data_IF_267649514873
#
_entry.id   IF_267649514873
#
_cell.length_a   1.000
_cell.length_b   1.000
_cell.length_c   1.000
_cell.angle_alpha   90.00
_cell.angle_beta   90.00
_cell.angle_gamma   90.00
#
_symmetry.space_group_name_H-M   'P 1'
#
loop_
_entity.id
_entity.type
_entity.pdbx_description
1 polymer ?
#
# COMPACT_ATOMS: atom_id res chain seq x y z
N UNK A 1 11.78 39.92 -7.04
CA UNK A 1 11.27 38.06 -6.57
C UNK A 1 10.04 38.27 -7.48
N UNK A 2 9.95 36.77 -8.30
CA UNK A 2 8.60 37.18 -9.17
C UNK A 2 7.17 36.56 -7.99
N UNK A 3 6.30 37.09 -8.08
CA UNK A 3 5.20 36.44 -7.10
C UNK A 3 4.40 35.14 -7.77
N UNK A 4 4.63 34.32 -6.39
CA UNK A 4 4.74 32.79 -7.09
C UNK A 4 2.67 32.91 -7.17
N UNK A 5 2.58 32.71 -7.92
CA UNK A 5 1.38 32.37 -8.61
C UNK A 5 0.39 31.29 -7.71
N UNK A 6 -0.57 31.53 -6.79
CA UNK A 6 -1.13 30.62 -5.83
C UNK A 6 -2.15 29.78 -7.19
N UNK A 7 -1.34 28.32 -7.05
CA UNK A 7 -2.63 27.48 -8.09
C UNK A 7 -3.79 27.28 -7.32
N UNK A 8 -4.93 27.17 -8.22
CA UNK A 8 -6.44 27.69 -7.38
C UNK A 8 -6.48 25.19 -8.07
N UNK A 9 -6.88 24.97 -6.64
CA UNK A 9 -6.96 23.63 -6.83
C UNK A 9 -8.46 23.24 -7.23
N UNK A 10 -8.90 23.05 -8.79
CA UNK A 10 -9.97 23.22 -8.99
C UNK A 10 -10.25 21.71 -9.53
N UNK A 11 -11.29 20.92 -10.13
CA UNK A 11 -12.00 19.79 -9.58
C UNK A 11 -11.23 18.85 -10.78
N UNK A 12 -10.29 19.71 -12.31
CA UNK A 12 -9.97 19.10 -13.30
C UNK A 12 -8.07 19.01 -12.29
N UNK A 13 -7.61 20.42 -11.35
CA UNK A 13 -6.40 19.79 -11.26
C UNK A 13 -6.08 18.81 -10.37
N UNK A 14 -6.99 18.54 -8.82
CA UNK A 14 -7.02 17.51 -8.04
C UNK A 14 -7.26 16.36 -9.62
N UNK A 15 -7.94 15.86 -9.96
CA UNK A 15 -8.36 14.75 -10.77
C UNK A 15 -6.44 14.52 -11.43
N UNK A 16 -6.67 15.50 -11.70
CA UNK A 16 -4.73 15.46 -12.62
C UNK A 16 -3.55 14.78 -11.22
N UNK A 17 -3.53 15.56 -9.95
CA UNK A 17 -3.05 14.82 -8.48
C UNK A 17 -3.47 13.49 -8.52
N UNK A 18 -4.39 13.29 -8.51
CA UNK A 18 -4.79 11.63 -8.52
C UNK A 18 -4.28 10.95 -9.47
N UNK A 19 -4.75 11.16 -11.08
CA UNK A 19 -4.52 10.38 -11.83
C UNK A 19 -2.57 9.89 -11.63
N UNK A 20 -1.81 10.95 -11.55
CA UNK A 20 -0.62 11.10 -11.59
C UNK A 20 0.21 10.08 -10.05
N UNK A 21 -0.47 10.32 -9.42
CA UNK A 21 -0.33 9.88 -7.86
C UNK A 21 -0.77 8.00 -8.35
N UNK A 22 -1.58 7.61 -9.00
CA UNK A 22 -1.91 6.54 -8.81
C UNK A 22 -1.23 5.72 -9.85
N UNK A 23 -0.67 6.56 -10.90
CA UNK A 23 0.46 5.74 -11.85
C UNK A 23 1.96 6.09 -11.28
N UNK A 24 1.91 6.12 -9.83
CA UNK A 24 3.62 6.14 -8.79
C UNK A 24 4.10 6.94 -9.28
N UNK A 25 3.79 7.96 -9.66
CA UNK A 25 4.44 9.37 -9.54
C UNK A 25 5.20 10.07 -8.31
N UNK A 26 6.26 10.32 -7.87
CA UNK A 26 6.81 11.32 -6.62
C UNK A 26 6.21 12.07 -6.55
N UNK A 27 6.06 12.89 -5.45
CA UNK A 27 5.24 13.79 -5.29
C UNK A 27 6.00 15.11 -5.63
N UNK A 28 7.41 15.20 -5.65
CA UNK A 28 7.96 15.99 -6.39
C UNK A 28 8.27 16.12 -8.00
N UNK A 29 7.65 14.41 -8.35
CA UNK A 29 7.61 14.99 -9.96
C UNK A 29 6.43 15.72 -10.48
N UNK A 30 5.00 15.18 -9.40
CA UNK A 30 3.61 15.84 -9.34
C UNK A 30 3.77 17.40 -9.42
N UNK A 31 4.71 17.64 -8.61
CA UNK A 31 4.58 19.51 -8.05
C UNK A 31 5.19 19.86 -9.36
N UNK A 32 6.25 19.13 -10.01
CA UNK A 32 7.50 19.64 -11.10
C UNK A 32 5.78 20.62 -11.83
N UNK A 33 5.43 19.00 -12.70
CA UNK A 33 4.29 19.02 -13.40
C UNK A 33 3.55 19.76 -13.32
N UNK A 34 2.93 20.26 -12.18
CA UNK A 34 1.60 21.54 -12.06
C UNK A 34 2.52 22.82 -11.40
N UNK A 35 3.54 23.18 -11.77
CA UNK A 35 4.55 24.16 -11.23
C UNK A 35 4.42 24.90 -9.58
N UNK A 36 4.25 23.78 -8.61
CA UNK A 36 3.55 23.78 -7.50
C UNK A 36 4.74 23.21 -6.47
N UNK A 37 4.92 23.35 -5.09
CA UNK A 37 5.49 22.84 -4.20
C UNK A 37 4.78 21.42 -4.16
N UNK A 38 6.00 20.54 -3.84
CA UNK A 38 5.78 19.06 -3.08
C UNK A 38 4.67 18.96 -1.74
N UNK A 39 5.03 19.94 -0.79
CA UNK A 39 4.07 19.97 0.04
C UNK A 39 2.32 20.38 -0.12
N UNK A 40 2.16 21.33 -1.22
CA UNK A 40 0.90 21.60 -1.55
C UNK A 40 0.65 20.30 -1.70
N UNK A 41 0.97 19.32 -2.76
CA UNK A 41 0.44 18.04 -3.48
C UNK A 41 0.24 17.45 -2.06
N UNK A 42 1.04 17.20 -1.07
CA UNK A 42 1.05 16.55 -0.18
C UNK A 42 -0.35 16.85 0.63
N UNK A 43 -0.81 18.13 0.70
CA UNK A 43 -1.57 18.73 1.77
C UNK A 43 -3.33 18.10 0.81
N UNK A 44 -3.20 18.07 -0.36
CA UNK A 44 -4.14 17.12 -1.20
C UNK A 44 -4.78 15.89 -0.65
N UNK A 45 -3.49 14.77 -0.96
CA UNK A 45 -4.11 13.67 -0.16
C UNK A 45 -4.11 13.21 1.48
N UNK A 46 -3.44 13.81 1.87
CA UNK A 46 -3.45 13.88 3.60
C UNK A 46 -5.08 13.72 3.83
N UNK A 47 -6.29 14.18 3.65
CA UNK A 47 -7.40 13.86 4.30
C UNK A 47 -7.50 12.97 3.80
N UNK A 48 -7.27 11.88 2.76
CA UNK A 48 -7.72 10.45 2.45
C UNK A 48 -6.98 9.24 2.51
N UNK A 49 -5.60 10.02 3.16
CA UNK A 49 -4.29 9.21 3.04
C UNK A 49 -3.52 8.64 2.49
N UNK A 50 -4.27 9.34 1.09
CA UNK A 50 -3.94 9.03 -0.48
C UNK A 50 -4.66 7.71 -0.83
N UNK A 51 -5.87 7.78 -0.41
CA UNK A 51 -7.29 6.90 -1.34
C UNK A 51 -7.55 8.09 -1.67
N UNK A 52 -8.03 7.67 -3.54
CA UNK A 52 -9.01 8.43 -3.97
C UNK A 52 -10.14 8.49 -3.45
N UNK A 53 -10.85 9.64 -3.74
CA UNK A 53 -12.30 9.28 -3.15
C UNK A 53 -12.91 9.35 -4.62
N UNK A 54 -13.97 8.28 -4.38
CA UNK A 54 -14.59 8.01 -5.55
C UNK A 54 -15.61 9.17 -6.19
N UNK A 55 -15.53 8.69 -7.28
CA UNK A 55 -16.14 10.41 -7.95
C UNK A 55 -17.60 10.12 -8.03
N UNK A 56 -18.54 11.29 -7.49
CA UNK A 56 -19.87 11.06 -6.92
C UNK A 56 -20.80 11.22 -8.71
N UNK A 57 -21.42 10.49 -8.89
CA UNK A 57 -22.17 10.29 -9.98
C UNK A 57 -23.91 10.22 -9.46
N UNK A 58 -24.28 10.93 -10.34
CA UNK A 58 -26.08 10.73 -10.28
C UNK A 58 -26.56 9.82 -10.86
N UNK A 59 -27.88 8.96 -9.89
CA UNK A 59 -28.41 8.02 -10.69
C UNK A 59 -29.04 8.88 -11.87
N UNK A 60 -29.07 7.82 -13.25
CA UNK A 60 -30.04 8.44 -14.33
C UNK A 60 -31.19 8.85 -14.28
N UNK A 61 -32.08 8.32 -13.18
CA UNK A 61 -33.20 8.71 -12.51
C UNK A 61 -33.11 10.60 -12.19
N UNK A 62 -32.47 10.48 -11.65
CA UNK A 62 -32.26 12.04 -11.05
C UNK A 62 -32.12 13.25 -12.15
N UNK A 63 -33.02 14.03 -11.63
CA UNK A 63 -33.20 15.61 -12.32
C UNK A 63 -31.41 16.33 -12.79
N UNK A 64 -31.16 16.41 -13.90
CA UNK A 64 -30.03 16.99 -14.13
C UNK A 64 -29.89 18.63 -13.89
N UNK A 65 -29.01 19.29 -14.18
CA UNK A 65 -29.16 21.14 -14.04
C UNK A 65 -29.69 21.79 -14.63
N UNK A 66 -29.81 21.04 -16.05
CA UNK A 66 -30.53 21.76 -16.86
C UNK A 66 -32.10 20.77 -17.26
N UNK A 67 -32.26 20.27 -16.80
CA UNK A 67 -33.85 19.73 -16.24
C UNK A 67 -34.43 20.40 -15.19
N UNK A 68 -33.80 20.82 -14.05
CA UNK A 68 -33.78 22.41 -13.24
C UNK A 68 -34.19 23.52 -13.64
N UNK A 69 -33.41 23.68 -14.54
CA UNK A 69 -33.30 25.52 -14.90
C UNK A 69 -34.84 25.51 -16.37
N UNK A 70 -34.60 23.77 -16.83
CA UNK A 70 -36.71 23.98 -17.27
C UNK A 70 -37.29 24.43 -16.47
N UNK A 71 -37.56 23.60 -15.86
CA UNK A 71 -38.26 23.53 -14.49
C UNK A 71 -38.39 25.03 -13.80
N UNK A 72 -37.49 25.69 -13.48
CA UNK A 72 -37.28 27.41 -13.16
C UNK A 72 -37.78 27.96 -14.18
N UNK A 73 -37.31 28.00 -15.72
CA UNK A 73 -38.16 28.69 -16.42
C UNK A 73 -39.70 28.32 -16.84
N UNK A 74 -40.20 27.30 -16.84
CA UNK A 74 -41.36 26.83 -16.85
C UNK A 74 -42.47 27.57 -15.63
N UNK A 75 -41.60 27.50 -14.09
CA UNK A 75 -42.31 28.37 -13.32
C UNK A 75 -42.43 30.37 -13.38
N UNK A 76 -41.59 30.43 -13.94
CA UNK A 76 -41.34 31.78 -14.40
C UNK A 76 -42.57 32.26 -15.53
N UNK A 77 -42.75 31.04 -16.63
CA UNK A 77 -43.61 31.48 -17.54
C UNK A 77 -45.45 30.68 -17.46
N UNK A 78 -45.26 30.77 -15.52
CA UNK A 78 -46.42 29.95 -15.28
C UNK A 78 -46.95 28.93 -15.91
N UNK A 79 -46.56 27.96 -15.94
CA UNK A 79 -46.90 27.12 -16.84
C UNK A 79 -47.14 25.62 -15.88
N UNK A 80 -48.12 25.01 -16.27
CA UNK A 80 -48.75 23.97 -14.81
C UNK A 80 -47.37 22.91 -14.88
N UNK A 81 -47.53 22.64 -13.40
CA UNK A 81 -46.87 21.09 -13.25
C UNK A 81 -47.01 20.27 -14.67
N UNK A 82 -47.67 19.79 -15.21
CA UNK A 82 -48.19 18.80 -16.04
C UNK A 82 -47.52 19.50 -17.28
N UNK A 83 -47.58 20.64 -18.03
CA UNK A 83 -46.44 21.16 -18.65
C UNK A 83 -45.61 20.88 -18.38
N UNK A 84 -44.78 21.63 -17.46
CA UNK A 84 -43.59 21.36 -17.33
C UNK A 84 -43.02 19.78 -17.43
N UNK A 85 -43.48 18.71 -16.92
CA UNK A 85 -43.57 17.60 -17.01
C UNK A 85 -43.25 16.96 -18.16
N UNK A 86 -44.49 17.31 -19.19
CA UNK A 86 -44.64 16.78 -20.19
C UNK A 86 -43.13 17.30 -21.30
N UNK A 87 -42.90 18.25 -21.17
CA UNK A 87 -41.62 19.30 -21.59
C UNK A 87 -40.44 18.57 -21.47
N UNK A 88 -40.04 17.53 -19.94
CA UNK A 88 -39.01 17.20 -19.52
C UNK A 88 -39.06 15.81 -19.97
N UNK A 89 -40.40 14.95 -20.29
CA UNK A 89 -40.47 13.65 -20.52
C UNK A 89 -40.43 13.09 -18.84
N UNK A 90 -41.19 13.75 -18.03
CA UNK A 90 -40.51 13.11 -16.52
C UNK A 90 -41.94 13.38 -15.91
N UNK A 91 -42.38 12.66 -15.06
CA UNK A 91 -43.81 12.10 -14.46
C UNK A 91 -44.01 13.46 -13.75
N UNK A 92 -45.30 13.98 -13.63
CA UNK A 92 -45.56 15.59 -12.94
C UNK A 92 -45.47 15.12 -11.34
N UNK A 93 -45.68 14.24 -10.97
CA UNK A 93 -44.78 13.98 -9.55
C UNK A 93 -43.59 14.08 -9.20
N UNK A 94 -42.28 13.75 -9.65
CA UNK A 94 -41.67 14.16 -9.78
C UNK A 94 -41.19 15.49 -9.85
N UNK A 95 -41.67 16.44 -10.83
CA UNK A 95 -41.63 18.12 -10.66
C UNK A 95 -42.44 18.73 -9.71
N UNK A 96 -43.79 17.57 -9.26
CA UNK A 96 -44.24 19.01 -8.51
C UNK A 96 -43.50 18.29 -6.59
N UNK A 97 -43.02 16.75 -6.06
CA UNK A 97 -41.90 16.67 -5.56
C UNK A 97 -40.48 17.72 -5.29
N UNK A 98 -39.92 18.13 -6.80
CA UNK A 98 -38.72 18.81 -6.79
C UNK A 98 -38.70 20.47 -6.64
N UNK A 99 -40.25 20.74 -6.77
CA UNK A 99 -40.55 22.42 -6.24
C UNK A 99 -40.86 22.35 -5.19
N UNK A 100 -41.50 21.71 -4.40
CA UNK A 100 -42.33 21.93 -2.80
C UNK A 100 -40.78 21.39 -2.39
N UNK A 101 -40.06 20.47 -2.53
CA UNK A 101 -38.48 20.02 -1.67
C UNK A 101 -37.33 21.05 -1.41
N UNK A 102 -37.89 22.15 -2.89
CA UNK A 102 -36.63 23.32 -2.78
C UNK A 102 -37.36 24.64 -2.71
N UNK A 103 -38.36 24.78 -1.58
CA UNK A 103 -39.38 25.96 -1.30
C UNK A 103 -40.31 26.74 -2.24
N UNK A 104 -41.21 25.65 -3.17
CA UNK A 104 -42.18 25.87 -3.65
C UNK A 104 -42.11 26.66 -5.04
N UNK A 105 -42.75 27.49 -5.30
CA UNK A 105 -42.95 28.14 -6.80
C UNK A 105 -42.28 29.26 -6.36
N UNK A 106 -42.23 29.97 -5.64
CA UNK A 106 -41.29 31.68 -5.69
C UNK A 106 -40.43 31.51 -5.30
N UNK A 107 -39.64 30.42 -4.24
CA UNK A 107 -38.70 30.68 -3.97
C UNK A 107 -37.28 29.47 -4.76
N UNK A 108 -38.08 28.67 -5.38
CA UNK A 108 -37.40 27.95 -6.55
C UNK A 108 -36.16 28.16 -7.64
N UNK A 109 -35.00 28.13 -7.28
CA UNK A 109 -33.85 27.99 -8.00
C UNK A 109 -33.11 26.62 -8.62
N UNK A 110 -32.82 26.85 -9.13
CA UNK A 110 -32.07 25.35 -10.19
C UNK A 110 -30.98 25.22 -9.94
N UNK A 111 -30.01 26.11 -9.39
CA UNK A 111 -28.75 26.10 -9.05
C UNK A 111 -28.41 25.70 -7.28
N UNK A 112 -30.03 26.37 -6.71
CA UNK A 112 -29.41 25.87 -5.16
C UNK A 112 -30.45 24.72 -4.86
N UNK A 113 -31.52 23.89 -6.12
CA UNK A 113 -31.93 22.98 -5.66
C UNK A 113 -31.04 21.45 -6.39
N UNK A 114 -30.24 22.09 -7.03
CA UNK A 114 -29.18 21.29 -7.79
C UNK A 114 -27.90 21.00 -6.51
N UNK A 115 -27.73 22.04 -6.08
CA UNK A 115 -26.89 21.58 -4.52
C UNK A 115 -27.65 20.85 -4.17
N UNK A 116 -28.70 21.26 -3.32
CA UNK A 116 -29.59 20.43 -1.90
C UNK A 116 -29.34 19.04 -2.35
N UNK A 117 -29.56 18.66 -4.17
CA UNK A 117 -30.09 17.23 -4.26
C UNK A 117 -28.61 16.66 -4.10
N UNK A 118 -27.38 17.54 -4.23
CA UNK A 118 -25.96 16.43 -4.32
C UNK A 118 -25.87 16.58 -2.70
N UNK A 119 -26.13 17.43 -1.80
CA UNK A 119 -26.14 17.21 -0.39
C UNK A 119 -27.00 16.36 0.26
N UNK A 120 -28.41 16.22 -0.22
CA UNK A 120 -28.97 15.07 0.19
C UNK A 120 -29.17 13.57 -0.13
N UNK A 121 -28.03 14.04 -1.30
CA UNK A 121 -27.19 12.53 -1.71
C UNK A 121 -26.02 11.97 -0.60
N UNK A 122 -25.72 13.08 -0.11
CA UNK A 122 -24.84 12.36 0.76
C UNK A 122 -25.50 11.25 1.69
N UNK A 123 -25.29 10.01 1.69
CA UNK A 123 -25.58 9.24 2.78
C UNK A 123 -24.24 8.87 3.28
N UNK A 124 -24.05 9.17 4.60
CA UNK A 124 -23.11 8.77 5.03
C UNK A 124 -22.99 7.19 5.36
N UNK A 125 -22.74 6.28 4.30
CA UNK A 125 -22.78 4.83 4.69
C UNK A 125 -21.88 4.28 6.02
N UNK A 126 -22.00 4.15 7.43
CA UNK A 126 -21.12 3.44 8.37
C UNK A 126 -20.16 2.71 7.54
N UNK A 127 -19.25 2.62 9.00
CA UNK A 127 -18.14 1.52 8.38
C UNK A 127 -18.63 0.14 8.81
N UNK A 128 -18.16 -0.83 8.22
CA UNK A 128 -18.42 -2.26 8.42
C UNK A 128 -17.77 -2.37 9.98
N UNK A 129 -16.64 -1.68 10.23
CA UNK A 129 -16.03 -2.06 11.62
C UNK A 129 -16.76 -1.11 12.57
N UNK A 130 -17.49 -0.21 12.40
CA UNK A 130 -18.33 0.55 13.42
C UNK A 130 -19.87 -0.01 13.52
N UNK A 131 -20.35 -0.65 12.51
CA UNK A 131 -21.44 -1.54 12.86
C UNK A 131 -21.15 -2.74 13.62
N UNK A 132 -20.10 -3.28 13.11
CA UNK A 132 -19.53 -4.63 14.44
C UNK A 132 -18.94 -4.34 15.24
N UNK A 133 -18.80 -3.71 16.18
CA UNK A 133 -17.83 -3.64 17.45
C UNK A 133 -16.97 -4.64 17.86
N UNK A 134 -17.57 -6.18 17.92
CA UNK A 134 -16.72 -6.86 18.26
C UNK A 134 -15.38 -7.24 17.48
N UNK A 135 -16.27 -6.99 15.09
CA UNK A 135 -14.93 -7.08 14.71
C UNK A 135 -14.27 -5.97 14.72
N UNK A 136 -14.63 -4.78 14.79
CA UNK A 136 -13.26 -3.57 15.29
C UNK A 136 -12.83 -3.98 16.10
N UNK A 137 -12.66 -4.59 17.29
CA UNK A 137 -11.66 -5.21 18.68
C UNK A 137 -10.96 -5.78 18.15
N UNK A 138 -11.50 -6.92 17.51
CA UNK A 138 -10.80 -8.14 16.73
C UNK A 138 -9.47 -6.81 15.97
N UNK A 139 -9.79 -6.35 14.99
CA UNK A 139 -8.95 -6.19 13.90
C UNK A 139 -7.98 -4.67 14.92
N UNK A 140 -8.24 -4.15 15.65
CA UNK A 140 -7.61 -3.71 16.55
C UNK A 140 -6.57 -4.09 17.67
N UNK A 141 -6.90 -5.40 18.18
CA UNK A 141 -5.94 -6.16 18.54
C UNK A 141 -4.68 -7.06 18.09
N UNK A 142 -5.22 -7.61 16.87
CA UNK A 142 -4.51 -7.80 15.93
C UNK A 142 -3.43 -6.95 14.95
N UNK A 143 -4.00 -5.31 14.97
CA UNK A 143 -3.09 -4.36 14.41
C UNK A 143 -2.28 -4.04 15.27
N UNK A 144 -2.50 -4.06 16.80
CA UNK A 144 -1.26 -3.94 18.08
C UNK A 144 -0.29 -4.89 18.28
N UNK A 145 -0.63 -5.76 17.63
CA UNK A 145 0.50 -7.24 17.60
C UNK A 145 0.95 -6.95 16.25
N UNK A 146 0.95 -5.78 15.40
CA UNK A 146 1.89 -5.58 13.97
C UNK A 146 1.58 -6.59 13.07
N UNK A 147 0.11 -7.06 13.20
CA UNK A 147 -0.52 -8.00 11.64
C UNK A 147 -0.91 -6.79 10.98
N UNK A 148 -0.47 -6.94 9.31
CA UNK A 148 -1.01 -5.85 8.35
C UNK A 148 -2.52 -6.18 7.97
N UNK A 149 -3.17 -5.03 8.06
CA UNK A 149 -4.04 -5.29 6.98
C UNK A 149 -4.77 -6.74 6.47
N UNK A 150 -3.80 -7.13 5.85
CA UNK A 150 -3.85 -8.09 4.60
C UNK A 150 -4.07 -9.50 5.46
N UNK A 151 -2.68 -9.56 6.52
CA UNK A 151 -2.59 -10.80 7.46
C UNK A 151 -4.27 -11.04 8.21
N UNK A 152 -4.80 -9.80 8.87
CA UNK A 152 -6.06 -9.59 9.97
C UNK A 152 -7.50 -10.45 8.63
N UNK A 153 -7.37 -9.68 7.41
CA UNK A 153 -8.40 -9.84 6.69
C UNK A 153 -8.17 -11.33 6.19
N UNK A 154 -7.08 -12.08 6.16
CA UNK A 154 -6.94 -13.27 5.53
C UNK A 154 -7.24 -14.64 6.94
N UNK A 155 -6.68 -14.35 8.03
CA UNK A 155 -6.85 -14.35 9.31
C UNK A 155 -8.78 -14.88 9.45
N UNK A 156 -9.45 -13.74 9.22
CA UNK A 156 -10.85 -13.55 9.91
C UNK A 156 -11.21 -14.39 9.23
N UNK A 157 -11.13 -14.77 7.71
CA UNK A 157 -11.91 -15.41 6.89
C UNK A 157 -11.56 -16.91 7.01
N UNK A 158 -10.38 -17.46 7.61
CA UNK A 158 -9.83 -18.98 8.29
C UNK A 158 -10.63 -19.02 9.30
N UNK A 159 -11.00 -17.91 10.52
CA UNK A 159 -11.00 -18.56 11.83
C UNK A 159 -12.75 -18.27 11.64
N UNK A 160 -13.12 -17.21 11.26
CA UNK A 160 -14.96 -17.41 10.83
C UNK A 160 -15.36 -17.39 9.35
N UNK A 161 -15.32 -18.97 8.30
CA UNK A 161 -15.79 -18.60 7.32
C UNK A 161 -17.10 -18.56 7.12
N UNK A 162 -17.79 -18.75 7.76
CA UNK A 162 -19.50 -18.74 7.70
C UNK A 162 -20.41 -17.84 7.90
N UNK A 163 -19.46 -16.45 8.87
CA UNK A 163 -19.62 -15.45 9.89
C UNK A 163 -19.71 -14.42 9.03
N UNK A 164 -20.23 -13.80 7.81
CA UNK A 164 -19.95 -13.09 7.08
C UNK A 164 -19.35 -11.27 7.82
N UNK A 165 -20.51 -10.99 8.54
CA UNK A 165 -19.93 -9.88 9.85
C UNK A 165 -18.92 -10.10 10.54
N UNK A 166 -17.98 -10.77 10.74
CA UNK A 166 -16.62 -11.10 11.49
C UNK A 166 -15.92 -11.09 10.24
N UNK A 167 -15.81 -11.27 8.96
CA UNK A 167 -14.89 -11.02 8.30
C UNK A 167 -14.98 -8.99 7.70
N UNK A 168 -13.77 -8.96 7.22
CA UNK A 168 -13.72 -7.28 6.51
C UNK A 168 -12.09 -7.38 5.42
N UNK A 169 -12.79 -6.72 4.73
CA UNK A 169 -11.56 -6.77 3.11
C UNK A 169 -10.11 -5.51 3.78
N UNK A 170 -9.49 -6.18 3.44
CA UNK A 170 -7.71 -5.24 4.27
C UNK A 170 -7.56 -3.79 3.47
N UNK A 171 -8.73 -3.14 2.40
CA UNK A 171 -8.92 -2.41 2.14
C UNK A 171 -10.00 -1.48 3.35
N UNK A 172 -11.10 -2.08 3.38
CA UNK A 172 -11.50 -1.24 4.54
C UNK A 172 -10.99 -0.93 6.05
N UNK A 173 -9.97 -2.07 6.36
CA UNK A 173 -9.38 -1.42 7.70
C UNK A 173 -8.32 -1.08 7.51
N UNK A 174 -7.92 -0.29 5.93
CA UNK A 174 -6.99 0.84 5.29
C UNK A 174 -7.73 1.88 5.48
N UNK A 175 -8.69 1.98 4.79
CA UNK A 175 -9.90 3.13 4.58
C UNK A 175 -10.37 3.82 6.45
N UNK A 176 -10.48 2.55 6.60
CA UNK A 176 -10.86 2.84 8.78
C UNK A 176 -9.57 3.61 9.17
N UNK A 177 -8.12 3.40 8.91
CA UNK A 177 -7.31 4.00 9.16
C UNK A 177 -6.79 5.42 9.06
N UNK A 178 -6.53 5.39 7.67
CA UNK A 178 -6.44 6.94 6.64
C UNK A 178 -7.66 7.78 6.88
N UNK A 179 -8.92 7.29 6.46
CA UNK A 179 -9.66 8.40 6.51
C UNK A 179 -10.71 8.40 7.66
N UNK A 180 -10.04 9.20 8.46
CA UNK A 180 -10.44 9.78 9.81
C UNK A 180 -11.89 9.99 10.19
N UNK A 181 -12.73 10.31 8.95
CA UNK A 181 -13.97 10.87 8.85
C UNK A 181 -15.41 9.99 9.08
N UNK A 182 -14.37 8.67 9.23
CA UNK A 182 -14.99 7.42 9.34
C UNK A 182 -15.31 6.80 10.96
N UNK A 183 -13.94 7.41 11.70
CA UNK A 183 -13.95 6.68 12.80
C UNK A 183 -13.87 6.00 13.71
N UNK A 184 -13.86 4.78 12.63
CA UNK A 184 -14.00 3.22 13.32
C UNK A 184 -12.86 2.46 13.51
N UNK A 185 -11.56 3.28 13.58
CA UNK A 185 -10.59 2.97 14.05
C UNK A 185 -9.41 4.25 14.31
N UNK A 186 -9.16 4.30 15.49
CA UNK A 186 -8.18 5.08 16.07
C UNK A 186 -6.92 5.29 15.07
N UNK A 187 -6.52 6.75 14.80
CA UNK A 187 -5.74 7.38 13.94
C UNK A 187 -4.11 6.30 14.58
N UNK A 188 -3.97 6.42 16.02
CA UNK A 188 -2.86 5.84 16.37
C UNK A 188 -2.25 4.43 15.94
N UNK A 189 -3.79 4.05 15.50
CA UNK A 189 -3.26 2.46 14.85
C UNK A 189 -2.38 2.67 13.77
N UNK A 190 -2.33 3.46 13.13
CA UNK A 190 -1.15 3.76 11.91
C UNK A 190 0.09 3.49 12.32
N UNK A 191 0.65 3.94 13.51
CA UNK A 191 1.83 3.61 14.00
C UNK A 191 2.64 1.83 14.17
N UNK A 192 1.54 1.22 13.59
CA UNK A 192 1.58 -0.20 14.37
C UNK A 192 1.81 -0.75 12.55
N UNK A 193 1.28 -0.05 11.16
CA UNK A 193 1.22 -0.51 10.28
C UNK A 193 3.17 0.00 9.68
N UNK A 194 3.32 -1.26 9.34
CA UNK A 194 4.76 -1.55 8.75
C UNK A 194 5.29 -0.44 8.18
N UNK A 195 4.81 0.57 7.65
CA UNK A 195 5.58 1.53 6.70
C UNK A 195 5.52 2.95 7.38
N UNK A 196 4.48 2.83 8.75
CA UNK A 196 4.62 4.08 9.32
C UNK A 196 4.08 5.35 8.76
N UNK A 197 3.43 5.72 7.21
CA UNK A 197 3.10 6.26 6.41
C UNK A 197 1.79 7.44 6.44
N UNK A 198 2.05 8.41 6.79
CA UNK A 198 0.32 8.85 6.58
C UNK A 198 -0.13 8.99 5.11
N UNK A 199 0.63 8.79 4.27
CA UNK A 199 -0.07 8.72 3.00
C UNK A 199 0.25 6.98 2.54
N UNK A 200 -0.64 6.49 1.77
CA UNK A 200 -0.88 5.03 1.11
C UNK A 200 0.02 5.73 -0.32
N UNK A 201 1.38 4.45 -0.65
CA UNK A 201 1.44 4.41 -1.89
C UNK A 201 0.52 3.89 -2.74
N UNK A 202 0.94 4.19 -4.23
CA UNK A 202 0.56 3.47 -5.18
C UNK A 202 0.79 2.17 -5.34
N UNK A 203 0.22 1.32 -6.24
CA UNK A 203 1.10 -0.07 -6.26
C UNK A 203 1.50 0.19 -7.13
N UNK A 204 1.87 1.23 -8.07
CA UNK A 204 3.02 0.90 -9.18
C UNK A 204 4.02 1.65 -8.50
N UNK A 205 3.75 2.07 -7.94
CA UNK A 205 5.07 3.16 -7.32
C UNK A 205 6.16 1.71 -7.10
N UNK A 206 7.08 1.42 -8.32
CA UNK A 206 8.66 0.53 -8.05
C UNK A 206 9.77 1.81 -7.74
N UNK A 207 10.42 0.95 -6.55
CA UNK A 207 11.67 2.06 -6.80
C UNK A 207 12.52 1.36 -7.60
N UNK A 208 12.99 1.81 -8.71
CA UNK A 208 14.50 1.46 -9.46
C UNK A 208 15.40 1.68 -8.73
N UNK A 209 15.89 0.53 -8.12
CA UNK A 209 17.58 0.83 -7.96
C UNK A 209 18.39 1.03 -9.04
N UNK A 210 19.60 1.64 -9.17
CA UNK A 210 20.94 1.71 -10.04
C UNK A 210 22.16 0.98 -9.42
N UNK A 211 22.81 0.31 -9.75
CA UNK A 211 23.74 -0.14 -9.60
C UNK A 211 24.46 -1.95 -8.98
N UNK A 212 24.58 -2.30 -10.69
CA UNK A 212 24.93 -4.13 -10.01
C UNK A 212 26.20 -3.82 -10.01
N UNK A 213 27.26 -4.06 -8.92
CA UNK A 213 28.66 -4.39 -9.10
C UNK A 213 28.63 -6.06 -9.56
N UNK A 214 29.52 -5.93 -10.16
CA UNK A 214 30.29 -7.77 -11.03
C UNK A 214 30.45 -8.39 -10.13
N UNK A 215 29.89 -8.89 -9.54
CA UNK A 215 30.71 -10.77 -8.73
C UNK A 215 31.35 -11.29 -9.93
N UNK A 216 32.92 -11.54 -9.65
CA UNK A 216 33.77 -12.26 -10.90
C UNK A 216 33.59 -14.35 -9.77
N UNK A 217 33.13 -14.65 -11.35
CA UNK A 217 32.75 -16.16 -11.67
C UNK A 217 31.70 -16.69 -11.03
N UNK A 218 30.91 -15.51 -10.76
CA UNK A 218 29.51 -15.62 -10.42
C UNK A 218 28.69 -17.16 -11.29
N UNK A 219 28.28 -18.18 -10.78
CA UNK A 219 27.27 -19.16 -11.16
C UNK A 219 25.52 -18.43 -11.17
N UNK A 220 25.31 -18.12 -12.73
CA UNK A 220 24.28 -18.02 -13.00
C UNK A 220 22.79 -18.60 -12.27
N UNK A 221 21.96 -18.20 -11.92
CA UNK A 221 20.79 -18.52 -11.27
C UNK A 221 20.12 -19.72 -12.36
N UNK A 222 20.73 -19.79 -13.56
CA UNK A 222 19.96 -20.81 -14.68
C UNK A 222 20.47 -22.09 -14.32
N UNK A 223 22.00 -22.24 -13.59
CA UNK A 223 22.51 -23.70 -13.73
C UNK A 223 22.41 -23.83 -12.24
N UNK A 224 21.12 -23.65 -11.65
CA UNK A 224 20.54 -23.59 -10.23
C UNK A 224 19.74 -25.20 -10.68
N UNK A 225 19.84 -26.01 -10.14
CA UNK A 225 19.31 -27.77 -10.14
C UNK A 225 17.32 -27.39 -10.03
N UNK A 226 17.23 -28.11 -10.51
CA UNK A 226 15.39 -28.03 -11.30
C UNK A 226 14.77 -28.07 -9.28
N UNK A 227 15.01 -28.75 -9.03
CA UNK A 227 14.26 -29.14 -7.34
C UNK A 227 14.47 -27.95 -6.48
N UNK A 228 15.21 -26.93 -6.86
CA UNK A 228 15.34 -25.85 -6.13
C UNK A 228 13.99 -24.96 -6.71
N UNK A 229 13.06 -25.15 -8.04
CA UNK A 229 12.16 -24.29 -8.54
C UNK A 229 10.70 -24.80 -7.88
N UNK A 230 10.49 -26.32 -7.43
CA UNK A 230 8.98 -26.53 -6.82
C UNK A 230 9.22 -26.57 -5.60
N UNK A 231 10.19 -26.06 -4.66
CA UNK A 231 10.54 -26.18 -3.53
C UNK A 231 9.97 -27.07 -2.27
N UNK A 232 9.92 -28.61 -2.90
CA UNK A 232 9.39 -29.42 -2.50
C UNK A 232 10.55 -29.79 -1.45
N UNK A 233 11.93 -29.41 -1.99
CA UNK A 233 13.02 -30.35 -0.87
C UNK A 233 13.67 -29.29 0.00
N UNK A 234 13.53 -29.68 1.08
CA UNK A 234 14.11 -28.49 2.31
C UNK A 234 15.72 -28.42 1.83
N UNK A 235 16.65 -27.42 2.67
CA UNK A 235 17.91 -27.09 2.04
C UNK A 235 18.43 -26.31 1.24
N UNK A 236 17.45 -25.40 0.51
CA UNK A 236 17.77 -24.04 -0.08
C UNK A 236 17.47 -22.68 0.31
N UNK A 237 18.25 -21.87 0.00
CA UNK A 237 18.53 -20.72 0.82
C UNK A 237 18.53 -19.34 -0.02
N UNK A 238 17.60 -18.80 -0.05
CA UNK A 238 17.54 -17.35 -0.47
C UNK A 238 18.38 -16.53 0.83
N UNK A 239 19.48 -15.70 0.22
CA UNK A 239 19.94 -14.31 1.04
C UNK A 239 20.01 -12.93 0.62
N UNK A 240 19.95 -12.09 1.43
CA UNK A 240 19.77 -10.97 1.07
C UNK A 240 20.50 -10.10 2.39
N UNK A 241 20.99 -8.76 2.31
CA UNK A 241 21.16 -7.54 3.71
C UNK A 241 20.05 -6.55 3.64
N UNK A 242 20.05 -6.87 5.22
CA UNK A 242 19.29 -5.38 5.66
C UNK A 242 19.69 -4.11 6.24
N UNK A 243 19.82 -3.42 5.35
CA UNK A 243 20.39 -2.02 5.53
C UNK A 243 20.24 -1.20 6.41
N UNK A 244 20.69 -0.57 7.44
CA UNK A 244 20.41 0.34 8.40
C UNK A 244 21.13 1.52 8.16
N UNK A 245 21.05 1.99 8.91
CA UNK A 245 21.78 3.76 8.83
C UNK A 245 23.33 3.56 9.51
N UNK A 246 24.39 4.72 9.14
CA UNK A 246 25.54 4.20 10.05
C UNK A 246 26.50 2.86 8.92
N UNK A 247 26.08 2.54 8.31
CA UNK A 247 26.58 1.30 7.31
C UNK A 247 26.51 0.25 7.92
N UNK A 248 25.22 0.27 8.90
CA UNK A 248 25.34 -1.19 9.84
C UNK A 248 24.26 -1.80 9.22
N UNK A 249 24.64 -2.99 8.71
CA UNK A 249 24.05 -4.36 8.18
C UNK A 249 23.92 -5.66 9.14
N UNK A 250 22.46 -6.69 8.64
CA UNK A 250 22.26 -7.60 9.04
C UNK A 250 22.09 -8.47 7.78
N UNK A 251 22.78 -10.09 7.76
CA UNK A 251 22.36 -10.80 6.77
C UNK A 251 20.87 -11.44 7.01
N UNK A 252 19.95 -11.59 5.79
CA UNK A 252 18.79 -12.65 6.37
C UNK A 252 19.41 -13.68 5.35
N UNK A 253 18.90 -15.20 5.56
CA UNK A 253 19.05 -16.41 5.36
C UNK A 253 17.59 -16.75 5.09
N UNK A 254 16.83 -17.06 4.06
CA UNK A 254 15.36 -17.52 4.15
C UNK A 254 15.51 -18.80 3.43
N UNK A 255 15.02 -20.50 4.33
CA UNK A 255 14.34 -21.28 3.95
C UNK A 255 13.48 -21.58 2.79
N UNK A 256 13.78 -22.03 1.65
CA UNK A 256 12.34 -21.86 0.55
C UNK A 256 11.43 -22.97 0.83
N UNK A 257 11.38 -23.89 1.71
CA UNK A 257 10.07 -24.51 1.68
C UNK A 257 9.43 -24.40 2.78
N UNK A 258 10.35 -23.84 4.03
CA UNK A 258 9.61 -24.21 5.44
C UNK A 258 9.11 -22.75 5.37
N UNK A 259 10.14 -21.62 4.27
CA UNK A 259 10.31 -20.37 5.64
C UNK A 259 11.04 -19.68 6.69
N UNK A 260 11.62 -20.61 6.82
CA UNK A 260 12.34 -20.53 8.17
C UNK A 260 13.33 -19.25 7.73
N UNK A 261 13.81 -18.48 8.62
CA UNK A 261 14.41 -17.14 8.68
C UNK A 261 15.89 -17.67 9.71
N UNK A 262 17.45 -17.48 9.01
CA UNK A 262 17.87 -16.67 10.14
C UNK A 262 18.31 -15.50 9.95
N UNK A 263 18.84 -14.81 10.54
CA UNK A 263 19.11 -13.31 10.87
C UNK A 263 20.65 -13.42 11.54
N UNK A 264 21.80 -13.06 10.69
CA UNK A 264 23.19 -12.46 10.99
C UNK A 264 23.91 -11.73 11.10
N UNK A 265 24.01 -10.51 12.54
CA UNK A 265 24.74 -10.20 13.14
C UNK A 265 25.62 -9.41 11.81
N UNK A 266 26.79 -8.55 11.40
CA UNK A 266 27.59 -7.99 10.64
C UNK A 266 27.74 -6.80 11.30
N UNK A 267 29.17 -6.60 11.46
CA UNK A 267 29.99 -6.11 11.91
C UNK A 267 30.20 -4.67 10.50
N UNK A 268 30.34 -5.50 9.31
CA UNK A 268 30.11 -4.20 7.84
C UNK A 268 29.85 -5.22 7.04
N UNK A 269 29.77 -4.71 5.80
CA UNK A 269 29.19 -5.27 4.18
C UNK A 269 30.65 -5.44 3.41
N UNK A 270 31.76 -5.59 4.20
CA UNK A 270 32.85 -5.90 3.37
C UNK A 270 32.54 -7.37 3.34
N UNK A 271 32.92 -7.72 2.03
CA UNK A 271 32.73 -9.69 1.24
C UNK A 271 33.27 -10.11 2.42
N UNK A 272 34.41 -10.09 3.06
CA UNK A 272 34.81 -11.33 3.93
C UNK A 272 34.02 -11.50 5.08
N UNK A 273 34.07 -10.09 5.83
CA UNK A 273 32.95 -10.27 6.95
C UNK A 273 31.52 -11.12 6.76
N UNK A 274 31.30 -10.59 5.44
CA UNK A 274 29.82 -11.29 4.90
C UNK A 274 30.22 -13.05 5.12
N UNK A 275 30.80 -13.30 4.28
CA UNK A 275 31.10 -14.44 4.10
C UNK A 275 31.83 -15.24 5.49
N UNK A 276 32.61 -14.54 5.96
CA UNK A 276 32.49 -15.62 7.02
C UNK A 276 31.40 -15.35 8.36
N UNK A 277 31.19 -15.12 8.27
CA UNK A 277 29.34 -15.01 9.33
C UNK A 277 28.72 -15.76 8.78
N UNK A 278 28.41 -16.04 7.79
CA UNK A 278 28.05 -16.73 6.60
C UNK A 278 27.80 -18.22 6.63
N UNK A 279 29.78 -18.82 6.63
CA UNK A 279 29.92 -20.07 7.03
C UNK A 279 30.03 -20.65 8.10
N UNK A 280 29.99 -19.47 9.40
CA UNK A 280 29.68 -19.84 10.92
C UNK A 280 28.53 -20.04 11.11
N UNK A 281 27.32 -19.47 10.07
CA UNK A 281 25.96 -19.65 9.97
C UNK A 281 25.86 -21.43 10.02
N UNK A 282 26.32 -21.46 8.31
CA UNK A 282 26.16 -22.83 7.94
C UNK A 282 26.35 -23.59 8.90
N UNK A 283 27.89 -23.72 9.39
CA UNK A 283 28.09 -24.77 10.27
C UNK A 283 27.36 -25.38 11.33
N UNK A 284 26.61 -24.23 11.65
CA UNK A 284 25.83 -24.68 12.76
C UNK A 284 24.26 -25.65 12.60
N UNK A 285 24.23 -25.92 10.94
CA UNK A 285 23.29 -26.93 10.39
C UNK A 285 23.50 -28.16 9.71
N UNK A 286 22.81 -28.93 10.32
CA UNK A 286 23.42 -30.49 9.54
C UNK A 286 23.03 -30.07 8.15
N UNK A 287 24.52 -30.63 7.00
CA UNK A 287 24.68 -30.52 5.68
C UNK A 287 22.77 -30.63 5.18
N UNK A 288 22.42 -31.84 5.44
CA UNK A 288 20.88 -32.22 4.58
C UNK A 288 20.14 -30.78 4.09
N UNK A 289 20.35 -29.54 5.26
CA UNK A 289 19.30 -28.58 5.55
C UNK A 289 20.10 -27.20 5.03
N UNK A 290 21.30 -27.25 4.27
CA UNK A 290 22.05 -26.55 3.42
C UNK A 290 22.89 -26.77 2.29
N UNK A 291 21.55 -27.20 1.30
CA UNK A 291 22.33 -27.66 -0.48
C UNK A 291 22.87 -26.39 -1.44
N UNK A 292 22.00 -25.41 -0.74
CA UNK A 292 22.35 -23.74 -2.09
C UNK A 292 22.04 -22.66 -1.28
N UNK A 293 22.96 -21.59 -1.92
CA UNK A 293 22.27 -20.39 -1.57
C UNK A 293 22.11 -19.37 -2.78
N UNK A 294 21.20 -18.70 -2.74
CA UNK A 294 20.93 -18.20 -3.75
C UNK A 294 21.48 -16.64 -3.55
N UNK A 295 21.71 -15.11 -4.15
CA UNK A 295 22.54 -14.37 -3.33
C UNK A 295 22.00 -13.77 -4.99
N UNK A 296 22.02 -12.50 -4.68
CA UNK A 296 22.07 -11.18 -5.89
C UNK A 296 23.53 -10.52 -6.28
N UNK A 297 23.54 -10.25 -7.36
CA UNK A 297 24.84 -9.68 -7.57
C UNK A 297 25.85 -8.58 -6.67
N UNK A 298 25.64 -8.47 -5.72
CA UNK A 298 25.87 -7.55 -4.51
C UNK A 298 27.69 -8.04 -4.65
N UNK A 299 28.27 -6.47 -4.55
CA UNK A 299 29.21 -6.61 -4.04
C UNK A 299 30.08 -7.45 -2.69
N UNK A 300 28.95 -7.26 -1.96
CA UNK A 300 29.18 -8.39 -0.45
C UNK A 300 29.45 -10.02 -0.39
N UNK A 301 29.30 -10.53 -1.53
CA UNK A 301 29.40 -11.72 -2.04
C UNK A 301 30.51 -11.56 -2.95
N UNK A 302 31.38 -11.26 -3.00
CA UNK A 302 32.98 -11.11 -4.08
C UNK A 302 33.43 -12.47 -3.23
N UNK A 303 33.42 -12.83 -2.70
CA UNK A 303 34.57 -13.84 -2.05
C UNK A 303 33.91 -15.20 -1.94
N UNK A 304 32.77 -15.40 -2.49
CA UNK A 304 31.83 -16.37 -2.56
C UNK A 304 32.26 -17.65 -2.83
N UNK A 305 33.53 -17.71 -3.43
CA UNK A 305 34.47 -18.82 -3.84
C UNK A 305 34.55 -19.68 -2.73
N UNK A 306 35.29 -18.95 -1.55
CA UNK A 306 35.63 -19.15 -0.46
C UNK A 306 34.44 -19.70 0.54
N UNK A 307 33.10 -18.75 0.33
CA UNK A 307 31.93 -19.47 1.21
C UNK A 307 31.79 -21.01 0.72
N UNK A 308 31.89 -21.34 -0.77
CA UNK A 308 31.70 -22.91 -1.21
C UNK A 308 32.67 -24.05 -0.96
N UNK A 309 33.90 -23.41 -0.57
CA UNK A 309 35.26 -24.00 -0.39
C UNK A 309 34.80 -24.42 0.92
N UNK A 310 35.03 -23.87 1.94
CA UNK A 310 34.77 -23.99 3.38
C UNK A 310 33.25 -24.90 3.74
N UNK A 311 32.00 -24.32 2.94
CA UNK A 311 30.83 -25.31 3.29
C UNK A 311 29.99 -26.49 2.31
N UNK A 312 30.98 -26.46 1.21
CA UNK A 312 30.75 -27.10 0.17
C UNK A 312 29.28 -26.86 -0.17
N UNK A 313 28.94 -25.90 0.25
CA UNK A 313 27.59 -25.23 -0.69
C UNK A 313 27.59 -24.24 -1.35
N UNK A 314 26.69 -24.85 -2.77
CA UNK A 314 27.26 -23.91 -4.09
C UNK A 314 26.07 -22.74 -3.58
N UNK A 315 26.88 -21.41 -4.20
CA UNK A 315 26.09 -19.93 -4.44
C UNK A 315 25.80 -20.13 -5.92
N UNK A 316 24.37 -19.64 -6.13
CA UNK A 316 23.74 -19.07 -7.42
C UNK A 316 23.59 -17.82 -7.24
N UNK A 317 23.70 -17.52 -8.51
CA UNK A 317 23.86 -15.35 -8.72
C UNK A 317 22.06 -15.16 -9.39
N UNK A 318 21.07 -13.87 -8.95
CA UNK A 318 20.12 -14.05 -9.88
C UNK A 318 20.71 -13.06 -11.06
N UNK A 319 19.63 -13.09 -12.31
CA UNK A 319 20.07 -12.55 -13.18
C UNK A 319 20.08 -10.89 -12.45
N UNK A 320 20.80 -9.81 -13.54
CA UNK A 320 20.30 -8.27 -13.22
C UNK A 320 19.23 -8.13 -13.37
N UNK A 321 18.54 -7.58 -12.40
CA UNK A 321 17.12 -6.67 -12.40
C UNK A 321 15.80 -7.83 -11.98
N UNK A 322 16.17 -9.34 -12.00
CA UNK A 322 15.35 -9.92 -11.66
C UNK A 322 15.09 -10.15 -9.92
N UNK A 323 14.60 -9.41 -9.13
CA UNK A 323 14.20 -9.68 -7.72
C UNK A 323 12.95 -10.62 -7.65
N UNK A 324 12.27 -11.13 -8.65
CA UNK A 324 11.33 -12.33 -8.32
C UNK A 324 11.75 -13.49 -8.28
N UNK A 325 13.52 -13.76 -8.53
CA UNK A 325 14.30 -14.97 -8.37
C UNK A 325 14.53 -15.27 -6.86
N UNK A 326 14.23 -14.01 -6.21
CA UNK A 326 14.72 -14.12 -4.34
C UNK A 326 13.30 -13.41 -3.39
N UNK A 327 11.97 -13.80 -4.25
CA UNK A 327 10.77 -14.21 -3.75
C UNK A 327 10.65 -14.07 -2.39
N UNK A 328 11.49 -15.09 -2.05
CA UNK A 328 10.85 -15.70 -0.57
C UNK A 328 11.31 -14.63 0.51
N UNK A 329 12.96 -14.10 0.30
CA UNK A 329 13.47 -13.78 0.83
C UNK A 329 13.30 -11.97 1.04
N UNK A 330 12.40 -11.67 -0.32
CA UNK A 330 12.52 -9.88 -0.57
C UNK A 330 10.63 -10.18 0.46
N UNK A 331 9.99 -10.55 0.23
CA UNK A 331 9.16 -11.27 1.29
C UNK A 331 9.43 -10.53 2.44
N UNK A 332 9.73 -11.96 2.84
CA UNK A 332 10.30 -11.77 4.23
C UNK A 332 11.06 -10.47 4.81
N UNK A 333 12.08 -9.98 3.62
CA UNK A 333 12.63 -8.61 4.65
C UNK A 333 11.66 -7.51 4.58
N UNK A 334 10.86 -7.79 3.68
CA UNK A 334 9.70 -6.73 4.17
C UNK A 334 8.85 -6.93 5.04
N UNK A 335 8.75 -8.26 6.00
CA UNK A 335 7.92 -8.50 7.38
C UNK A 335 9.20 -7.89 8.29
N UNK A 336 10.46 -8.32 8.19
CA UNK A 336 11.17 -8.20 8.58
C UNK A 336 11.38 -6.49 9.36
N UNK A 337 11.37 -5.31 8.32
CA UNK A 337 11.27 -4.19 8.76
C UNK A 337 10.14 -3.72 9.04
N UNK A 338 9.71 -4.55 10.08
CA UNK A 338 8.57 -4.28 11.10
C UNK A 338 8.92 -3.86 12.24
N UNK A 339 10.03 -4.44 12.74
CA UNK A 339 11.16 -4.88 13.93
C UNK A 339 12.39 -3.46 13.79
N UNK A 340 13.04 -4.06 12.49
CA UNK A 340 14.08 -3.11 11.75
C UNK A 340 13.71 -2.59 10.93
N UNK A 341 13.26 -1.31 11.43
CA UNK A 341 12.96 0.18 10.24
C UNK A 341 14.27 0.62 9.43
N UNK A 342 13.87 0.86 8.09
CA UNK A 342 14.88 1.75 7.35
C UNK A 342 15.45 3.19 8.41
N UNK A 343 16.32 3.07 8.04
CA UNK A 343 16.87 4.48 8.54
C UNK A 343 17.46 4.32 10.00
N UNK A 344 17.17 3.34 10.78
CA UNK A 344 17.73 3.02 12.07
C UNK A 344 19.34 2.27 12.11
N UNK A 345 19.69 2.38 13.30
CA UNK A 345 21.05 1.64 13.12
C UNK A 345 20.49 0.20 13.87
N UNK A 346 20.98 -0.28 13.06
CA UNK A 346 20.89 -1.79 13.11
C UNK A 346 21.84 -2.62 13.78
N UNK A 347 23.24 -1.90 14.33
CA UNK A 347 24.60 -2.58 15.21
C UNK A 347 24.08 -2.41 16.65
N UNK A 348 22.47 -1.83 17.30
CA UNK A 348 22.94 -1.76 18.57
C UNK A 348 22.16 -3.49 18.93
N UNK A 349 21.55 -3.84 17.94
CA UNK A 349 20.89 -5.11 18.48
C UNK A 349 21.77 -6.42 18.96
N UNK A 350 21.77 -6.88 19.46
CA UNK A 350 22.68 -8.73 19.74
C UNK A 350 22.16 -9.80 18.67
N UNK A 351 22.66 -10.70 19.18
CA UNK A 351 22.30 -11.92 18.22
C UNK A 351 21.37 -12.48 18.51
N UNK A 352 20.93 -12.30 19.71
CA UNK A 352 20.09 -12.89 20.60
C UNK A 352 18.49 -12.30 20.23
N UNK A 353 18.63 -10.65 20.20
CA UNK A 353 17.24 -9.88 19.91
C UNK A 353 17.23 -10.34 18.31
N UNK A 354 18.14 -10.36 17.78
CA UNK A 354 17.96 -11.23 16.00
C UNK A 354 17.34 -12.26 16.06
N UNK A 355 17.64 -13.26 16.72
CA UNK A 355 17.02 -14.75 16.76
C UNK A 355 15.60 -14.68 17.76
N UNK A 356 15.62 -13.54 18.27
CA UNK A 356 13.51 -13.30 18.77
C UNK A 356 12.96 -12.90 17.63
N UNK A 357 13.21 -12.34 16.83
CA UNK A 357 12.75 -11.64 15.58
C UNK A 357 12.74 -12.44 14.75
N UNK A 358 13.69 -13.69 14.17
CA UNK A 358 13.69 -14.31 13.22
C UNK A 358 12.24 -15.58 13.46
#
# INVERSE_FOLDING_TARGET
>A
MARRTRIKYTKEVRSKIWDQYQQGKSLKSIARLLGTQSSSIYSQLVPTGGIRPPERKRSKHSLSMAEREEISRGIVANLSVRTIALNLRRSPSTISREINRNGGYDTYRATQADQNAWDRALRPKRCKLEIHPKLGEMVESKLRLQWSPEQISGWLKREHPDKENHQVSHETIYRSLFVQARGALKKELQQYLRSKRTIRRAKSSSLKGDGLGRVPNAVPISERPASVEDRAVPGHWEGDLIEGSKNSCIATLVERHSRYVMLVKLDNKKSETVVSALINQAKQLPDELYKSLTWDRGTEMKSHQRFTMETDIQVYFCDPQCPWQRGSNENTNRLLRQYLPKGTDLSVHSQSELNEVA
#
